data_IF_386032774086
#
_entry.id   IF_386032774086
#
_cell.length_a   1.000
_cell.length_b   1.000
_cell.length_c   1.000
_cell.angle_alpha   90.00
_cell.angle_beta   90.00
_cell.angle_gamma   90.00
#
_symmetry.space_group_name_H-M   'P 1'
#
loop_
_entity.id
_entity.type
_entity.pdbx_description
1 polymer ?
#
# COMPACT_ATOMS: atom_id res chain seq x y z
N UNK A 1 8.92 4.16 4.77
CA UNK A 1 7.98 5.26 4.51
C UNK A 1 7.42 4.98 5.72
N UNK A 2 7.07 4.09 6.23
CA UNK A 2 5.98 3.03 7.33
C UNK A 2 6.93 3.06 8.81
N UNK A 3 7.90 2.97 8.88
CA UNK A 3 8.27 3.12 10.43
C UNK A 3 8.59 4.97 10.68
N UNK A 4 8.75 5.55 9.55
CA UNK A 4 8.95 7.11 9.80
C UNK A 4 7.12 7.75 10.14
N UNK A 5 6.18 6.95 9.53
CA UNK A 5 4.73 7.44 9.72
C UNK A 5 4.11 6.74 11.11
N UNK A 6 4.88 5.73 11.25
CA UNK A 6 4.62 4.97 13.13
C UNK A 6 4.16 5.93 13.66
N UNK A 7 5.25 6.65 14.54
CA UNK A 7 4.77 8.03 15.49
C UNK A 7 3.82 9.02 15.21
N UNK A 8 3.48 9.71 13.62
CA UNK A 8 2.30 10.33 13.87
C UNK A 8 1.43 9.53 13.84
N UNK A 9 1.19 8.56 13.30
CA UNK A 9 -0.43 7.66 13.58
C UNK A 9 -0.13 7.26 15.20
N UNK A 10 0.35 6.84 15.99
CA UNK A 10 0.37 6.80 17.24
C UNK A 10 -0.26 8.12 17.57
N UNK A 11 0.92 9.80 17.72
CA UNK A 11 0.13 11.19 18.15
C UNK A 11 -1.52 11.25 17.84
N UNK A 12 -1.66 10.60 16.52
CA UNK A 12 -3.06 10.97 16.05
C UNK A 12 -4.11 9.62 16.97
N UNK A 13 -3.40 8.67 16.76
CA UNK A 13 -4.44 7.72 17.86
C UNK A 13 -4.72 8.05 19.18
N UNK A 14 -4.07 8.81 19.96
CA UNK A 14 -4.23 9.40 21.07
C UNK A 14 -4.87 10.61 21.09
N UNK A 15 -5.16 11.09 19.98
CA UNK A 15 -5.92 12.72 19.90
C UNK A 15 -7.49 12.20 19.51
N UNK A 16 -7.71 11.21 18.60
CA UNK A 16 -8.91 10.88 17.92
C UNK A 16 -9.34 9.57 18.82
N UNK A 17 -8.22 8.45 19.31
CA UNK A 17 -9.20 7.66 19.38
C UNK A 17 -8.53 6.63 18.86
N UNK A 18 -8.38 4.74 19.03
CA UNK A 18 -7.52 3.97 18.00
C UNK A 18 -8.38 3.55 17.04
N UNK A 19 -9.30 3.61 16.96
CA UNK A 19 -10.49 2.83 16.52
C UNK A 19 -10.68 3.89 15.37
N UNK A 20 -10.67 5.59 15.77
CA UNK A 20 -10.87 6.33 14.53
C UNK A 20 -9.57 6.76 13.76
N UNK A 21 -8.72 6.50 14.38
CA UNK A 21 -7.54 6.76 13.40
C UNK A 21 -7.41 5.38 12.70
N UNK A 22 -7.82 4.16 12.97
CA UNK A 22 -7.48 3.17 11.87
C UNK A 22 -8.31 3.73 10.71
N UNK A 23 -9.39 4.04 10.80
CA UNK A 23 -10.57 4.29 9.85
C UNK A 23 -10.03 5.16 8.99
N UNK A 24 -9.58 6.36 9.14
CA UNK A 24 -8.45 7.20 8.96
C UNK A 24 -7.83 6.82 7.98
N UNK A 25 -6.56 5.97 8.49
CA UNK A 25 -5.94 5.00 7.96
C UNK A 25 -6.16 4.49 6.36
N UNK A 26 -7.44 3.60 6.66
CA UNK A 26 -8.00 2.79 6.05
C UNK A 26 -8.18 3.88 5.03
N UNK A 27 -8.77 4.99 5.45
CA UNK A 27 -9.67 6.17 3.95
C UNK A 27 -8.41 6.76 3.12
N UNK A 28 -7.31 6.60 4.25
CA UNK A 28 -5.88 7.38 3.17
C UNK A 28 -5.29 6.59 2.34
N UNK A 29 -5.16 5.01 2.79
CA UNK A 29 -4.84 3.76 2.30
C UNK A 29 -5.53 3.67 0.42
N UNK A 30 -7.23 4.18 0.97
CA UNK A 30 -7.68 3.37 -0.34
C UNK A 30 -7.89 5.07 -1.48
N UNK A 31 -7.90 6.10 -1.23
CA UNK A 31 -7.51 7.82 -1.62
C UNK A 31 -6.47 7.18 -2.41
N UNK A 32 -5.35 7.06 -2.08
CA UNK A 32 -3.93 6.75 -2.91
C UNK A 32 -3.82 5.67 -3.57
N UNK A 33 -4.34 4.39 -3.20
CA UNK A 33 -4.54 3.30 -3.83
C UNK A 33 -5.07 3.55 -5.40
N UNK A 34 -6.14 3.93 -5.19
CA UNK A 34 -7.42 4.33 -6.62
C UNK A 34 -6.17 5.49 -7.66
N UNK A 35 -5.77 5.95 -7.08
CA UNK A 35 -4.72 6.41 -7.80
C UNK A 35 -3.97 5.89 -8.89
N UNK A 36 -3.39 4.63 -8.48
CA UNK A 36 -2.47 3.73 -9.24
C UNK A 36 -3.11 3.80 -11.05
N UNK A 37 -4.53 2.97 -10.81
CA UNK A 37 -4.83 2.89 -12.03
C UNK A 37 -5.01 4.04 -13.12
N UNK A 38 -5.36 5.18 -12.40
CA UNK A 38 -5.16 6.44 -12.58
C UNK A 38 -3.72 7.05 -13.53
N UNK A 39 -2.72 6.71 -12.62
CA UNK A 39 -1.20 6.94 -13.08
C UNK A 39 -1.32 5.30 -14.25
N UNK A 40 -1.52 4.88 -14.20
CA UNK A 40 -1.66 3.60 -15.28
C UNK A 40 -1.98 3.90 -16.57
N UNK A 41 -3.19 4.90 -16.62
CA UNK A 41 -3.96 4.89 -17.56
C UNK A 41 -3.13 6.57 -18.26
N UNK A 42 -3.12 7.43 -17.20
CA UNK A 42 -2.59 8.70 -17.70
C UNK A 42 -1.54 9.26 -18.67
N UNK A 43 -1.48 10.23 -19.37
CA UNK A 43 -0.76 10.44 -20.49
C UNK A 43 0.85 10.89 -19.87
N UNK A 44 1.59 10.86 -20.51
CA UNK A 44 2.81 10.99 -20.02
C UNK A 44 2.97 12.62 -19.92
N UNK A 45 2.72 13.42 -20.72
CA UNK A 45 2.89 14.79 -20.26
C UNK A 45 2.17 15.35 -18.93
N UNK A 46 1.37 15.06 -18.73
CA UNK A 46 0.70 15.28 -17.25
C UNK A 46 2.26 15.05 -15.62
N UNK A 47 3.14 14.21 -16.51
CA UNK A 47 4.08 14.14 -15.26
C UNK A 47 5.76 14.91 -15.84
N UNK A 48 5.57 15.66 -16.30
CA UNK A 48 6.64 16.35 -17.18
C UNK A 48 7.36 17.26 -15.77
N UNK A 49 6.52 17.59 -15.09
CA UNK A 49 6.82 18.52 -13.53
C UNK A 49 8.15 17.60 -12.86
N UNK A 50 7.69 16.31 -12.77
CA UNK A 50 8.00 15.13 -12.10
C UNK A 50 8.81 14.44 -12.91
N UNK A 51 10.13 15.68 -13.74
CA UNK A 51 10.94 14.55 -14.78
C UNK A 51 12.34 14.57 -13.60
N UNK A 52 13.13 13.64 -13.69
CA UNK A 52 14.44 13.71 -12.66
C UNK A 52 14.87 14.45 -12.91
N UNK A 53 14.84 15.23 -14.36
CA UNK A 53 16.00 16.21 -14.47
C UNK A 53 15.92 17.28 -13.66
N UNK A 54 14.56 17.40 -13.25
CA UNK A 54 14.58 18.92 -12.51
C UNK A 54 14.43 18.70 -11.24
N UNK A 55 14.77 17.08 -10.50
CA UNK A 55 15.20 16.35 -9.46
C UNK A 55 16.78 17.38 -8.98
N UNK A 56 17.59 16.80 -10.17
CA UNK A 56 19.05 16.48 -10.18
C UNK A 56 19.28 17.65 -10.12
N UNK A 57 18.84 18.78 -10.33
CA UNK A 57 19.37 19.88 -10.21
C UNK A 57 20.32 20.07 -8.74
N UNK A 58 19.76 19.72 -7.61
CA UNK A 58 20.10 18.93 -6.30
C UNK A 58 21.36 18.40 -5.93
N UNK A 59 21.52 17.41 -7.23
CA UNK A 59 22.92 17.23 -6.87
C UNK A 59 24.23 17.56 -7.97
N UNK A 60 25.48 17.32 -7.62
CA UNK A 60 26.84 17.62 -8.24
C UNK A 60 26.66 17.18 -9.50
N UNK A 61 27.42 18.12 -10.18
CA UNK A 61 27.15 17.93 -11.96
C UNK A 61 27.65 16.38 -12.46
N UNK A 62 28.63 16.37 -11.51
CA UNK A 62 29.36 14.61 -11.80
C UNK A 62 28.36 13.72 -11.50
N UNK A 63 27.49 13.75 -10.49
CA UNK A 63 26.31 12.61 -10.13
C UNK A 63 24.92 12.64 -11.84
N UNK A 64 24.88 13.90 -11.70
CA UNK A 64 23.59 14.96 -12.57
C UNK A 64 24.06 13.99 -13.88
N UNK A 65 25.28 14.61 -14.45
CA UNK A 65 25.58 13.63 -16.01
C UNK A 65 25.57 12.11 -16.04
N UNK A 66 25.86 11.49 -15.06
CA UNK A 66 25.55 10.06 -15.04
C UNK A 66 24.22 9.18 -14.92
N UNK A 67 23.16 10.47 -14.22
CA UNK A 67 22.12 9.93 -14.29
C UNK A 67 21.32 10.24 -14.86
N UNK A 68 21.48 11.20 -15.53
CA UNK A 68 20.68 11.67 -16.81
C UNK A 68 21.20 10.55 -18.05
N UNK A 69 22.13 10.52 -17.96
CA UNK A 69 22.68 9.44 -19.05
C UNK A 69 22.06 7.85 -19.14
N UNK A 70 21.35 7.54 -17.67
CA UNK A 70 20.66 6.17 -17.45
C UNK A 70 19.65 6.76 -17.90
N UNK A 71 19.03 8.05 -16.84
CA UNK A 71 17.22 7.97 -17.93
C UNK A 71 16.66 8.86 -19.00
N UNK A 72 18.10 8.76 -20.07
CA UNK A 72 17.65 9.22 -21.31
C UNK A 72 16.45 8.35 -21.98
N UNK A 73 15.46 8.69 -22.44
CA UNK A 73 14.52 8.31 -23.22
C UNK A 73 12.83 7.02 -22.69
N UNK A 74 13.42 7.34 -20.87
CA UNK A 74 12.91 6.71 -19.94
C UNK A 74 11.58 8.08 -19.32
N UNK A 75 10.47 6.94 -19.04
CA UNK A 75 9.48 7.82 -18.01
C UNK A 75 9.72 8.44 -17.01
N UNK A 76 10.52 9.32 -16.32
CA UNK A 76 11.23 8.99 -15.11
C UNK A 76 10.21 10.17 -14.56
N UNK A 77 9.36 11.14 -14.70
CA UNK A 77 7.87 11.32 -14.36
C UNK A 77 7.14 10.70 -13.50
N UNK A 78 6.65 9.91 -14.35
CA UNK A 78 5.97 8.88 -14.19
C UNK A 78 5.90 7.98 -13.31
N UNK A 79 7.90 7.25 -13.17
CA UNK A 79 7.81 6.46 -12.32
C UNK A 79 8.19 7.25 -11.02
N UNK A 80 8.66 8.77 -10.61
CA UNK A 80 8.91 9.59 -9.16
C UNK A 80 7.55 9.59 -8.77
N UNK A 81 6.52 9.59 -9.43
CA UNK A 81 5.16 10.19 -9.10
C UNK A 81 4.61 8.49 -8.60
N UNK A 82 4.69 7.71 -8.96
CA UNK A 82 4.43 6.75 -8.64
C UNK A 82 4.91 5.76 -7.24
N UNK A 83 6.28 6.05 -6.91
CA UNK A 83 6.70 6.10 -6.07
C UNK A 83 6.22 6.89 -4.77
N UNK A 84 6.22 8.43 -4.94
CA UNK A 84 5.67 8.93 -4.11
C UNK A 84 4.40 8.49 -3.59
N UNK A 85 3.60 8.08 -4.58
CA UNK A 85 2.20 7.31 -4.55
C UNK A 85 2.38 5.98 -3.20
N UNK A 86 3.54 5.21 -3.76
CA UNK A 86 3.71 3.78 -3.39
C UNK A 86 4.16 4.90 -1.84
N UNK A 87 4.86 5.37 -1.48
CA UNK A 87 4.89 6.32 0.12
C UNK A 87 4.14 6.50 0.86
N UNK A 88 3.23 6.95 0.25
CA UNK A 88 2.25 7.78 1.17
C UNK A 88 1.06 6.47 1.16
N UNK A 89 0.91 5.13 0.42
CA UNK A 89 0.17 4.52 0.56
C UNK A 89 0.73 3.57 1.91
N UNK A 90 2.41 3.60 1.85
CA UNK A 90 3.32 3.09 2.83
C UNK A 90 3.06 3.32 4.32
N UNK A 91 2.75 4.77 4.18
CA UNK A 91 2.79 5.82 5.81
C UNK A 91 1.26 4.88 6.16
N UNK A 92 0.43 5.03 5.51
CA UNK A 92 -0.63 3.88 6.11
C UNK A 92 -0.38 3.08 6.55
N UNK A 93 0.01 1.97 5.93
CA UNK A 93 0.42 0.81 6.11
C UNK A 93 0.92 0.09 7.58
N UNK A 94 1.71 1.51 7.96
CA UNK A 94 2.22 1.35 9.27
C UNK A 94 1.40 1.65 10.52
N UNK A 95 0.44 2.24 10.14
CA UNK A 95 -1.25 2.37 11.28
C UNK A 95 -1.68 1.13 11.03
N UNK A 96 -1.91 0.61 10.11
CA UNK A 96 -2.53 -0.78 9.94
C UNK A 96 -1.94 -2.08 10.20
N UNK A 97 -0.91 -2.03 10.32
CA UNK A 97 -0.16 -2.96 11.00
C UNK A 97 0.01 -2.96 12.63
N UNK A 98 0.32 -1.75 13.21
CA UNK A 98 0.25 -1.05 14.61
C UNK A 98 -0.72 -1.00 15.38
N UNK A 99 -2.16 -0.02 14.96
CA UNK A 99 -3.15 0.62 16.04
C UNK A 99 -3.71 -1.46 16.09
N UNK A 100 -3.85 -1.77 15.03
CA UNK A 100 -5.17 -3.23 15.77
C UNK A 100 -4.45 -4.36 16.47
N UNK A 101 -3.19 -4.37 16.59
CA UNK A 101 -2.28 -4.75 17.91
C UNK A 101 -2.48 -4.59 19.35
N UNK A 102 -2.44 -2.85 18.96
CA UNK A 102 -2.74 -2.13 20.47
C UNK A 102 -3.80 -2.12 20.85
N UNK A 103 -5.11 -2.19 19.89
CA UNK A 103 -6.46 -2.64 20.05
C UNK A 103 -6.37 -4.08 20.60
N UNK A 104 -6.05 -4.88 20.15
CA UNK A 104 -6.21 -6.36 20.38
C UNK A 104 -5.34 -6.69 21.70
N UNK A 105 -4.54 -5.66 22.41
CA UNK A 105 -3.71 -5.79 23.43
C UNK A 105 -4.72 -5.70 24.51
N UNK A 106 -5.35 -4.01 24.45
CA UNK A 106 -6.55 -3.90 25.16
C UNK A 106 -7.36 -4.61 25.88
N UNK A 107 -8.15 -5.91 24.81
CA UNK A 107 -8.92 -6.69 24.89
C UNK A 107 -8.71 -7.61 25.47
N UNK A 108 -7.43 -7.99 25.24
CA UNK A 108 -6.56 -9.65 26.31
C UNK A 108 -6.57 -9.27 27.73
N UNK A 109 -6.27 -7.33 28.04
CA UNK A 109 -5.98 -7.44 29.21
C UNK A 109 -7.32 -7.09 30.02
N UNK A 110 -8.41 -6.34 29.32
CA UNK A 110 -9.70 -6.42 29.75
C UNK A 110 -10.27 -7.71 30.04
N UNK A 111 -10.04 -8.91 29.53
CA UNK A 111 -10.06 -10.24 29.28
C UNK A 111 -9.70 -10.97 30.73
N UNK A 112 -7.81 -10.46 30.98
CA UNK A 112 -7.31 -11.08 32.10
C UNK A 112 -7.61 -10.40 33.33
N UNK A 113 -8.62 -9.22 32.97
CA UNK A 113 -8.89 -8.83 34.43
C UNK A 113 -10.47 -9.44 34.57
N UNK A 114 -10.87 -9.82 33.75
CA UNK A 114 -12.47 -10.21 34.17
C UNK A 114 -12.19 -11.97 34.91
N UNK A 115 -11.53 -12.35 33.69
CA UNK A 115 -11.52 -13.44 33.69
C UNK A 115 -9.61 -14.21 34.84
N UNK A 116 -9.29 -13.05 35.49
CA UNK A 116 -8.02 -14.12 36.23
C UNK A 116 -7.35 -14.64 35.64
N UNK A 117 -7.38 -15.49 34.18
CA UNK A 117 -6.63 -16.31 33.52
C UNK A 117 -5.53 -15.20 32.62
N UNK A 118 -4.25 -15.39 32.51
CA UNK A 118 -3.42 -14.88 31.25
C UNK A 118 -3.52 -15.81 29.82
N UNK A 119 -4.84 -15.48 28.84
CA UNK A 119 -4.89 -16.20 27.60
C UNK A 119 -4.22 -15.41 26.40
N UNK A 120 -3.46 -14.46 26.41
CA UNK A 120 -2.79 -13.60 25.38
C UNK A 120 -1.90 -14.32 24.85
N UNK A 121 -1.40 -15.22 24.59
CA UNK A 121 -1.16 -16.52 23.72
C UNK A 121 -1.59 -17.26 22.64
N UNK A 122 -3.50 -17.19 23.32
CA UNK A 122 -4.33 -18.17 22.29
C UNK A 122 -4.86 -16.68 21.24
N UNK A 123 -5.20 -16.00 21.95
CA UNK A 123 -5.37 -14.87 20.92
C UNK A 123 -4.32 -14.51 20.28
N UNK A 124 -3.14 -13.99 20.39
CA UNK A 124 -2.21 -13.73 19.00
C UNK A 124 -2.25 -14.77 18.35
N UNK A 125 -2.21 -16.37 18.64
CA UNK A 125 -2.01 -17.56 17.89
C UNK A 125 -3.42 -17.43 17.00
N UNK A 126 -4.30 -17.42 16.97
CA UNK A 126 -5.90 -16.95 16.31
C UNK A 126 -5.28 -16.16 15.05
N UNK A 127 -5.07 -14.93 16.23
CA UNK A 127 -4.68 -13.67 15.63
C UNK A 127 -3.59 -13.98 13.84
N UNK A 128 -2.61 -14.84 14.24
CA UNK A 128 -1.32 -15.20 13.61
C UNK A 128 -1.79 -15.99 12.61
N UNK A 129 -2.60 -16.64 12.74
CA UNK A 129 -2.94 -17.98 11.75
C UNK A 129 -4.14 -17.71 10.89
N UNK A 130 -4.82 -16.61 11.55
CA UNK A 130 -5.92 -15.82 10.91
C UNK A 130 -5.13 -15.02 9.46
N UNK A 131 -4.60 -14.01 10.33
CA UNK A 131 -3.15 -13.42 9.43
C UNK A 131 -2.57 -14.29 7.71
N UNK A 132 -2.43 -15.11 8.08
CA UNK A 132 -1.48 -16.26 7.28
C UNK A 132 -2.34 -16.78 6.53
N UNK A 133 -3.84 -17.61 6.81
CA UNK A 133 -5.00 -17.41 6.27
C UNK A 133 -4.77 -16.37 4.66
N UNK A 134 -5.61 -15.38 5.59
CA UNK A 134 -5.94 -14.20 4.90
C UNK A 134 -4.93 -13.96 4.10
N UNK A 135 -3.83 -13.90 3.63
CA UNK A 135 -2.72 -13.88 2.98
C UNK A 135 -2.64 -14.53 1.77
N UNK A 136 -2.73 -16.07 2.27
CA UNK A 136 -2.50 -17.08 0.84
C UNK A 136 -3.68 -17.19 0.22
N UNK A 137 -5.12 -17.01 0.82
CA UNK A 137 -5.72 -16.24 -0.40
C UNK A 137 -6.02 -15.42 -0.89
N UNK A 138 -5.56 -14.61 -0.65
CA UNK A 138 -5.37 -13.08 -1.09
C UNK A 138 -4.10 -13.45 -2.44
N UNK A 139 -3.69 -13.62 -2.19
CA UNK A 139 -2.21 -14.21 -2.95
C UNK A 139 -2.66 -15.11 -4.21
N UNK A 140 -3.67 -16.47 -3.91
CA UNK A 140 -4.24 -17.27 -4.62
C UNK A 140 -5.07 -16.63 -5.27
N UNK A 141 -6.15 -15.99 -5.42
CA UNK A 141 -6.86 -14.72 -5.28
C UNK A 141 -6.63 -13.68 -6.39
N UNK A 142 -5.66 -13.33 -6.21
CA UNK A 142 -4.80 -11.79 -7.05
C UNK A 142 -4.41 -12.77 -8.05
N UNK A 143 -3.68 -13.63 -7.73
CA UNK A 143 -2.75 -14.00 -8.74
C UNK A 143 -4.20 -14.54 -10.04
N UNK A 144 -4.25 -15.81 -9.40
CA UNK A 144 -5.55 -15.77 -10.53
C UNK A 144 -6.33 -15.15 -11.03
N UNK A 145 -6.75 -13.98 -10.96
CA UNK A 145 -7.18 -12.80 -11.26
C UNK A 145 -6.56 -12.92 -12.56
N UNK A 146 -5.10 -11.96 -12.05
CA UNK A 146 -4.32 -11.41 -12.93
C UNK A 146 -4.30 -12.14 -14.16
N UNK A 147 -4.04 -13.42 -14.06
CA UNK A 147 -4.07 -14.44 -15.13
C UNK A 147 -5.08 -14.65 -15.96
N UNK A 148 -6.21 -14.75 -15.46
CA UNK A 148 -7.54 -14.55 -16.10
C UNK A 148 -7.70 -13.07 -16.92
N UNK A 149 -7.17 -12.28 -16.67
CA UNK A 149 -7.37 -10.86 -17.19
C UNK A 149 -6.10 -11.01 -18.84
N UNK A 150 -5.60 -12.11 -18.52
CA UNK A 150 -4.20 -12.59 -19.66
C UNK A 150 -3.24 -11.61 -19.68
N UNK A 151 -2.86 -11.24 -18.33
CA UNK A 151 -1.47 -10.47 -17.85
C UNK A 151 -0.41 -12.13 -17.83
N UNK A 152 0.44 -11.62 -18.85
CA UNK A 152 1.61 -12.76 -18.94
C UNK A 152 2.27 -12.00 -18.05
N UNK A 153 3.09 -12.81 -17.00
CA UNK A 153 4.22 -12.48 -16.14
C UNK A 153 5.33 -12.58 -16.67
N UNK A 154 5.58 -13.52 -17.82
CA UNK A 154 6.87 -13.96 -18.19
C UNK A 154 7.26 -13.16 -19.84
N UNK A 155 5.93 -12.14 -20.00
CA UNK A 155 6.13 -11.82 -21.31
C UNK A 155 7.89 -10.79 -20.78
N UNK A 156 8.42 -10.82 -22.14
CA UNK A 156 9.43 -9.64 -22.25
C UNK A 156 9.00 -8.52 -22.09
N UNK A 157 9.46 -7.49 -20.87
CA UNK A 157 9.84 -6.12 -21.18
C UNK A 157 9.42 -4.95 -22.09
N UNK A 158 10.65 -5.59 -23.28
CA UNK A 158 10.48 -4.93 -23.98
C UNK A 158 10.11 -5.43 -25.26
N UNK A 159 9.76 -6.50 -25.26
CA UNK A 159 8.21 -7.17 -26.53
C UNK A 159 7.07 -7.40 -25.95
N UNK A 160 6.14 -6.31 -25.28
CA UNK A 160 5.34 -6.86 -24.61
C UNK A 160 3.89 -6.78 -25.39
N UNK A 161 3.33 -8.63 -25.18
CA UNK A 161 2.19 -9.25 -25.28
C UNK A 161 1.17 -8.72 -24.45
N UNK A 162 1.60 -8.07 -23.96
CA UNK A 162 0.45 -7.62 -22.28
C UNK A 162 -0.48 -6.45 -23.22
N UNK A 163 -1.67 -6.63 -23.52
CA UNK A 163 -2.42 -5.14 -23.52
C UNK A 163 -2.53 -4.18 -22.45
N UNK A 164 -3.15 -3.15 -23.15
CA UNK A 164 -3.31 -1.67 -21.95
C UNK A 164 -4.73 -2.42 -21.21
N UNK A 165 -5.71 -3.32 -21.80
CA UNK A 165 -6.50 -3.61 -20.58
C UNK A 165 -6.11 -4.32 -19.74
N UNK A 166 -5.37 -5.81 -19.94
CA UNK A 166 -4.68 -6.68 -18.90
C UNK A 166 -3.80 -5.47 -17.63
N UNK A 167 -2.65 -4.44 -17.96
CA UNK A 167 -2.03 -3.86 -17.50
C UNK A 167 -3.03 -2.58 -16.57
N UNK A 168 -3.74 -2.61 -17.15
CA UNK A 168 -5.51 -2.04 -16.37
C UNK A 168 -5.64 -2.40 -15.01
N UNK A 169 -5.97 -4.13 -15.63
CA UNK A 169 -6.90 -5.45 -14.68
C UNK A 169 -5.44 -5.17 -13.82
N UNK A 170 -4.15 -5.51 -14.01
CA UNK A 170 -3.30 -5.29 -13.02
C UNK A 170 -3.42 -4.34 -12.14
N UNK A 171 -3.23 -3.16 -12.07
CA UNK A 171 -3.65 -2.01 -11.88
C UNK A 171 -4.78 -2.25 -10.67
N UNK A 172 -5.87 -2.90 -11.15
CA UNK A 172 -7.47 -2.65 -10.34
C UNK A 172 -7.10 -3.35 -9.31
N UNK A 173 -6.35 -4.57 -9.88
CA UNK A 173 -6.43 -5.90 -9.12
C UNK A 173 -5.07 -5.87 -7.50
N UNK A 174 -4.42 -5.23 -7.52
CA UNK A 174 -3.28 -4.80 -6.69
C UNK A 174 -3.70 -3.77 -6.18
N UNK A 175 -4.45 -2.44 -6.20
CA UNK A 175 -4.54 -1.48 -5.56
C UNK A 175 -6.51 -1.41 -5.41
N UNK A 176 -7.22 -1.16 -5.78
CA UNK A 176 -8.55 -1.53 -5.98
C UNK A 176 -9.20 -2.08 -5.22
N UNK A 177 -8.83 -3.30 -5.61
CA UNK A 177 -9.55 -4.63 -5.08
C UNK A 177 -9.55 -4.86 -3.12
N UNK A 178 -8.11 -4.56 -2.99
CA UNK A 178 -7.55 -4.31 -1.60
C UNK A 178 -8.43 -3.40 -0.71
N UNK A 179 -8.14 -2.33 -1.60
CA UNK A 179 -8.80 -1.02 -0.69
C UNK A 179 -10.38 -1.06 -0.61
N UNK A 180 -11.25 -1.67 -1.81
CA UNK A 180 -12.69 -2.50 -1.06
C UNK A 180 -12.76 -3.18 -0.07
N UNK A 181 -11.99 -4.07 -0.12
CA UNK A 181 -12.48 -4.83 1.01
C UNK A 181 -11.75 -4.66 2.43
N UNK A 182 -11.12 -3.22 2.80
CA UNK A 182 -10.97 -2.68 3.68
C UNK A 182 -11.84 -2.04 3.89
N UNK A 183 -12.47 -1.22 2.81
CA UNK A 183 -13.58 -0.28 3.05
C UNK A 183 -14.85 -0.81 3.36
N UNK A 184 -15.31 -2.29 2.83
CA UNK A 184 -16.39 -3.26 3.88
C UNK A 184 -15.62 -3.51 5.19
N UNK A 185 -14.40 -3.46 5.82
CA UNK A 185 -14.29 -3.86 6.97
C UNK A 185 -14.31 -2.59 7.95
N UNK A 186 -14.34 -1.55 7.19
CA UNK A 186 -14.61 -0.29 8.04
C UNK A 186 -15.81 -0.25 9.46
N UNK A 187 -16.85 -0.56 8.82
CA UNK A 187 -17.82 -0.55 9.49
C UNK A 187 -18.19 -1.54 11.01
N UNK A 188 -17.09 -2.82 10.57
CA UNK A 188 -16.60 -3.73 11.89
C UNK A 188 -15.46 -2.80 12.95
N UNK A 189 -15.28 -1.94 12.66
CA UNK A 189 -14.07 -1.19 13.71
C UNK A 189 -15.18 -0.52 14.26
N UNK A 190 -16.19 -0.01 14.19
CA UNK A 190 -17.27 0.80 14.83
C UNK A 190 -17.97 0.32 16.28
#
# INVERSE_FOLDING_TARGET
>A
SQLIAIPLWFKLSRRIGKHRATMVAIGWYALWSCCIPLIAMAPLEWFDAFQIQNLLVLFPDETQAAALAYFEGKPTGKFLFFIIVLCLIGSSIGALSALPYDMAADVIDLDSAQTGKRQGGAYFSIWSMTRKLAYALGLFVGTSLVVFWGFDSLADPMNTTNTQFSLLMLAITYSVIPALFKFVAMPLLW
#
